data_IF_132881000790
#
_entry.id   IF_132881000790
#
_cell.length_a   1.000
_cell.length_b   1.000
_cell.length_c   1.000
_cell.angle_alpha   90.00
_cell.angle_beta   90.00
_cell.angle_gamma   90.00
#
_symmetry.space_group_name_H-M   'P 1'
#
loop_
_entity.id
_entity.type
_entity.pdbx_description
1 polymer ?
#
# COMPACT_ATOMS: atom_id res chain seq x y z
N UNK A 1 0.73 -4.28 10.68
CA UNK A 1 0.48 -2.84 10.28
C UNK A 1 -1.10 -2.58 10.03
N UNK A 2 -1.61 -1.53 10.41
CA UNK A 2 -2.83 -0.84 9.91
C UNK A 2 -2.86 -0.09 9.19
N UNK A 3 -4.08 -0.06 8.33
CA UNK A 3 -4.56 0.72 6.88
C UNK A 3 -6.02 1.51 7.26
N UNK A 4 -6.37 2.24 6.57
CA UNK A 4 -7.77 2.87 6.76
C UNK A 4 -7.91 3.86 5.05
N UNK A 5 -8.65 3.28 4.54
CA UNK A 5 -8.68 3.77 3.02
C UNK A 5 -9.90 4.88 2.97
N UNK A 6 -9.90 5.98 2.46
CA UNK A 6 -10.59 6.98 2.41
C UNK A 6 -11.59 7.43 0.85
N UNK A 7 -11.04 6.45 0.40
CA UNK A 7 -11.22 6.98 -1.28
C UNK A 7 -10.49 6.86 -2.24
N UNK A 8 -10.30 6.71 -3.61
CA UNK A 8 -9.03 6.79 -4.52
C UNK A 8 -7.94 6.68 -4.25
N UNK A 9 -6.98 7.50 -3.77
CA UNK A 9 -5.73 7.08 -3.16
C UNK A 9 -5.33 7.27 -1.75
N UNK A 10 -6.34 7.60 -1.07
CA UNK A 10 -6.10 8.46 0.31
C UNK A 10 -6.10 7.26 1.40
N UNK A 11 -5.43 7.30 1.76
CA UNK A 11 -4.69 6.43 2.78
C UNK A 11 -4.08 6.89 3.95
N UNK A 12 -4.78 6.24 4.92
CA UNK A 12 -3.59 6.88 6.23
C UNK A 12 -3.32 5.03 7.16
N UNK A 13 -2.02 5.22 6.68
CA UNK A 13 -1.18 3.79 7.14
C UNK A 13 -0.41 3.57 8.30
N UNK A 14 -0.82 2.91 9.34
CA UNK A 14 0.14 3.18 10.81
C UNK A 14 1.16 1.81 10.29
N UNK A 15 1.99 2.30 10.28
CA UNK A 15 3.30 1.31 9.75
C UNK A 15 4.53 1.65 10.73
N UNK A 16 5.38 0.75 11.54
CA UNK A 16 6.78 1.47 11.66
C UNK A 16 6.79 2.12 13.46
N UNK A 17 5.45 2.30 13.93
CA UNK A 17 5.61 3.10 14.83
C UNK A 17 4.76 4.68 14.19
N UNK A 18 4.83 4.75 13.12
CA UNK A 18 4.59 5.82 12.52
C UNK A 18 3.64 5.97 11.71
N UNK A 19 2.53 7.11 11.91
CA UNK A 19 0.79 7.42 11.09
C UNK A 19 1.55 8.16 9.98
N UNK A 20 1.74 7.42 8.27
CA UNK A 20 1.63 8.08 6.97
C UNK A 20 0.77 8.55 6.56
N UNK A 21 0.00 9.60 6.15
CA UNK A 21 -1.32 9.45 4.66
C UNK A 21 -0.52 9.95 3.86
N UNK A 22 -1.07 9.19 2.75
CA UNK A 22 -1.05 9.32 1.70
C UNK A 22 -2.42 10.00 0.59
N UNK A 23 -2.12 11.26 -0.08
CA UNK A 23 -2.77 11.97 -0.89
C UNK A 23 -4.13 12.48 -0.51
N UNK A 24 -4.23 12.93 1.14
CA UNK A 24 -5.43 13.78 1.71
C UNK A 24 -6.40 14.05 0.88
N UNK A 25 -5.30 14.56 -0.41
CA UNK A 25 -6.31 15.99 -1.04
C UNK A 25 -7.61 15.05 -2.07
N UNK A 26 -6.98 13.76 -2.28
CA UNK A 26 -7.76 13.06 -3.42
C UNK A 26 -9.04 12.55 -2.83
N UNK A 27 -9.55 12.47 -1.41
CA UNK A 27 -10.50 12.28 -0.60
C UNK A 27 -11.76 12.89 -1.27
N UNK A 28 -12.83 12.31 -1.31
CA UNK A 28 -13.97 12.67 -0.96
C UNK A 28 -14.37 13.96 -0.42
N UNK A 29 -15.56 14.96 -1.22
CA UNK A 29 -15.22 16.23 -0.30
C UNK A 29 -16.56 16.08 0.78
N UNK A 30 -16.80 14.77 1.32
CA UNK A 30 -17.37 14.95 2.37
C UNK A 30 -16.31 14.10 3.81
N UNK A 31 -15.37 14.30 3.58
CA UNK A 31 -14.57 14.25 4.14
C UNK A 31 -13.88 15.48 4.83
N UNK A 32 -13.44 15.13 6.28
CA UNK A 32 -12.63 15.87 6.91
C UNK A 32 -11.43 16.25 6.97
N UNK A 33 -10.32 17.19 5.67
CA UNK A 33 -8.91 17.00 5.49
C UNK A 33 -7.90 17.04 6.94
N UNK A 34 -8.70 17.77 7.42
CA UNK A 34 -8.07 17.74 8.98
C UNK A 34 -7.96 16.61 9.87
N UNK A 35 -9.18 15.55 9.74
CA UNK A 35 -9.48 14.51 10.64
C UNK A 35 -8.36 13.34 9.62
N UNK A 36 -7.70 13.20 8.80
CA UNK A 36 -7.23 12.19 8.16
C UNK A 36 -6.12 12.68 8.25
N UNK A 37 -5.88 13.76 8.30
CA UNK A 37 -4.26 14.21 8.64
C UNK A 37 -3.99 14.03 10.27
N UNK A 38 -4.91 14.42 10.99
CA UNK A 38 -4.75 14.13 12.52
C UNK A 38 -4.06 13.43 12.93
N UNK A 39 -2.81 13.88 13.58
CA UNK A 39 -1.67 13.01 14.15
C UNK A 39 -0.76 12.23 12.95
N UNK A 40 -0.74 12.73 11.84
CA UNK A 40 0.04 12.02 10.95
C UNK A 40 1.63 12.76 11.01
N UNK A 41 2.52 11.59 10.90
CA UNK A 41 4.21 11.93 10.56
C UNK A 41 4.76 12.47 9.80
N UNK A 42 4.10 11.79 8.63
CA UNK A 42 3.97 12.53 7.17
C UNK A 42 3.17 12.36 6.57
N UNK A 43 2.83 13.42 5.53
CA UNK A 43 1.95 13.40 4.36
C UNK A 43 2.49 13.13 3.07
N UNK A 44 1.96 12.52 2.40
CA UNK A 44 2.78 12.61 0.96
C UNK A 44 2.05 12.24 -0.27
N UNK A 45 2.48 12.36 -1.13
CA UNK A 45 1.80 12.36 -2.54
C UNK A 45 1.70 11.14 -3.35
N UNK A 46 1.07 10.13 -3.69
CA UNK A 46 1.47 9.01 -4.62
C UNK A 46 2.63 9.43 -5.76
N UNK A 47 2.15 10.44 -6.39
CA UNK A 47 3.08 10.82 -7.67
C UNK A 47 3.94 12.32 -6.86
N UNK A 48 4.60 12.51 -5.49
CA UNK A 48 5.14 13.35 -5.11
C UNK A 48 6.46 12.64 -5.40
N UNK A 49 7.21 14.00 -5.35
CA UNK A 49 8.92 14.11 -5.58
C UNK A 49 9.24 13.06 -4.64
N UNK A 50 10.00 11.66 -4.94
CA UNK A 50 10.01 10.48 -4.07
C UNK A 50 11.13 9.87 -5.00
N UNK A 51 11.88 9.44 -3.86
CA UNK A 51 13.57 8.85 -5.01
C UNK A 51 12.63 7.69 -5.78
N UNK A 52 12.97 7.06 -7.24
CA UNK A 52 12.63 6.50 -7.79
C UNK A 52 13.60 5.16 -7.55
N UNK A 53 13.29 3.98 -7.38
CA UNK A 53 13.90 2.79 -7.17
C UNK A 53 13.29 1.42 -8.13
N UNK A 54 14.34 0.40 -8.80
CA UNK A 54 13.98 -0.16 -9.60
C UNK A 54 13.25 -1.52 -8.69
N UNK A 55 12.08 -1.57 -8.67
CA UNK A 55 10.83 -2.34 -8.18
C UNK A 55 11.58 -4.22 -8.53
N UNK A 56 12.07 -4.96 -9.68
CA UNK A 56 12.64 -5.70 -9.70
C UNK A 56 13.78 -6.28 -9.04
N UNK A 57 14.72 -4.92 -8.32
CA UNK A 57 15.76 -5.34 -8.39
C UNK A 57 15.42 -4.67 -6.49
N UNK A 58 14.68 -4.24 -6.62
CA UNK A 58 14.40 -3.74 -4.89
C UNK A 58 14.40 -4.69 -3.53
N UNK A 59 15.81 -4.12 -2.79
CA UNK A 59 15.41 -5.03 -0.99
C UNK A 59 14.86 -4.39 0.03
N UNK A 60 14.35 -4.80 0.62
CA UNK A 60 13.85 -3.92 2.04
C UNK A 60 15.25 -3.85 2.87
N UNK A 61 14.99 -3.02 3.42
CA UNK A 61 16.34 -2.23 4.16
C UNK A 61 16.64 -3.24 5.62
N UNK A 62 17.91 -3.45 5.89
CA UNK A 62 18.02 -4.29 7.08
C UNK A 62 17.20 -3.52 8.61
N UNK A 63 16.71 -4.27 9.39
CA UNK A 63 16.14 -3.99 10.40
C UNK A 63 17.27 -3.04 11.51
N UNK A 64 16.72 -2.53 12.06
CA UNK A 64 17.47 -1.35 13.08
C UNK A 64 18.31 -2.14 13.60
N UNK A 65 19.43 -2.01 14.26
CA UNK A 65 20.41 -2.48 15.42
C UNK A 65 19.58 -1.64 17.03
N UNK A 66 19.21 -2.90 17.69
CA UNK A 66 18.66 -2.45 18.91
C UNK A 66 19.99 -0.97 19.36
N UNK A 67 21.71 -1.62 19.60
CA UNK A 67 22.06 -0.52 19.69
C UNK A 67 22.00 0.76 18.85
N UNK A 68 22.22 0.86 17.62
CA UNK A 68 21.78 1.63 17.00
C UNK A 68 20.05 2.95 17.35
N UNK A 69 19.30 2.03 17.88
CA UNK A 69 18.15 2.74 17.63
C UNK A 69 18.40 3.65 18.80
N UNK A 70 17.60 4.67 18.42
CA UNK A 70 17.27 5.74 19.28
C UNK A 70 16.05 5.60 19.99
N UNK A 71 15.45 6.91 20.62
CA UNK A 71 14.26 6.53 21.71
C UNK A 71 12.83 6.93 20.26
N UNK A 72 13.13 7.45 19.63
CA UNK A 72 12.11 7.71 18.13
C UNK A 72 12.56 6.38 17.03
N UNK A 73 11.11 5.96 16.31
CA UNK A 73 10.92 5.26 15.67
C UNK A 73 11.86 5.53 14.27
N UNK A 74 12.39 5.10 13.85
CA UNK A 74 13.04 4.98 12.23
C UNK A 74 12.16 5.12 11.28
N UNK A 75 12.40 6.64 10.83
CA UNK A 75 12.20 7.27 9.50
C UNK A 75 11.51 6.17 8.39
N UNK A 76 9.92 6.05 8.20
CA UNK A 76 9.63 4.83 6.84
C UNK A 76 10.74 5.40 5.62
N UNK A 77 11.09 4.55 4.67
CA UNK A 77 11.54 5.10 3.78
C UNK A 77 10.21 5.18 2.71
N UNK A 78 10.39 5.96 1.82
CA UNK A 78 9.38 6.31 0.51
C UNK A 78 9.79 5.90 -0.83
N UNK A 79 9.32 5.28 -1.60
CA UNK A 79 9.85 4.69 -3.13
C UNK A 79 8.62 4.98 -4.36
N UNK A 80 9.01 5.69 -5.05
CA UNK A 80 8.17 5.51 -6.23
C UNK A 80 9.00 4.45 -7.44
N UNK A 81 7.89 3.49 -7.83
CA UNK A 81 7.91 2.89 -8.80
C UNK A 81 7.77 2.68 -10.00
N UNK A 82 7.24 3.37 -10.16
CA UNK A 82 6.33 4.30 -11.48
C UNK A 82 5.05 5.18 -11.37
N UNK A 83 4.68 5.83 -12.33
CA UNK A 83 3.06 6.54 -11.98
C UNK A 83 2.41 5.34 -10.91
N UNK A 84 1.81 6.29 -10.30
CA UNK A 84 0.84 5.72 -9.64
C UNK A 84 1.05 4.42 -8.90
N UNK A 85 2.20 4.46 -8.34
CA UNK A 85 3.10 3.24 -7.24
C UNK A 85 3.69 3.61 -6.32
N UNK A 86 3.84 3.15 -5.17
CA UNK A 86 4.15 3.90 -3.86
C UNK A 86 4.82 2.91 -3.21
N UNK A 87 6.32 2.63 -2.91
CA UNK A 87 6.50 1.54 -2.38
C UNK A 87 7.00 2.86 -0.78
N UNK A 88 6.70 1.54 0.61
CA UNK A 88 6.95 1.98 1.98
C UNK A 88 7.40 0.85 2.73
N UNK A 89 9.16 1.29 2.90
CA UNK A 89 9.75 0.07 3.97
C UNK A 89 9.81 1.29 5.14
N UNK A 90 9.70 0.19 6.57
CA UNK A 90 9.87 0.87 7.60
C UNK A 90 10.28 -0.59 8.44
N UNK A 91 10.52 -0.14 9.86
CA UNK A 91 11.11 -1.09 10.38
C UNK A 91 9.91 -2.05 11.32
N UNK A 92 9.91 -3.64 11.55
CA UNK A 92 9.32 -4.08 12.13
C UNK A 92 7.83 -4.75 11.55
N UNK A 93 7.56 -4.15 10.21
CA UNK A 93 6.41 -4.11 9.48
C UNK A 93 7.04 -4.87 8.05
N UNK A 94 6.10 -5.15 7.48
CA UNK A 94 6.14 -5.69 6.14
C UNK A 94 6.44 -4.56 5.35
N UNK A 95 6.79 -4.57 4.42
CA UNK A 95 6.61 -3.55 3.08
C UNK A 95 5.28 -3.43 2.49
N UNK A 96 4.72 -2.11 2.19
CA UNK A 96 3.48 -1.78 1.61
C UNK A 96 3.86 -1.21 0.66
N UNK A 97 3.06 -1.99 -0.82
CA UNK A 97 3.27 -1.72 -1.81
C UNK A 97 1.74 -0.67 -2.31
N UNK A 98 1.96 0.37 -2.62
CA UNK A 98 0.51 0.83 -3.24
C UNK A 98 0.15 1.71 -4.77
N UNK A 99 -0.58 0.62 -5.63
CA UNK A 99 -0.47 0.73 -7.11
C UNK A 99 -2.15 1.45 -7.16
N UNK A 100 -2.10 2.52 -7.86
CA UNK A 100 -3.09 3.49 -8.54
C UNK A 100 -3.06 3.25 -9.77
N UNK A 101 -2.50 2.78 -10.26
CA UNK A 101 -2.16 2.81 -12.27
C UNK A 101 -1.88 1.39 -11.80
N UNK A 102 -0.91 1.09 -13.29
CA UNK A 102 -0.59 -0.34 -14.16
C UNK A 102 0.43 -0.74 -13.00
N UNK A 103 0.90 -2.18 -13.30
CA UNK A 103 1.50 -3.29 -11.99
C UNK A 103 3.18 -3.12 -12.28
N UNK A 104 3.81 -2.25 -11.86
CA UNK A 104 4.87 -2.58 -12.33
C UNK A 104 6.21 -3.35 -12.45
N UNK A 105 7.07 -3.72 -13.01
CA UNK A 105 8.02 -4.81 -12.70
C UNK A 105 8.36 -5.20 -11.17
N UNK A 106 8.02 -6.46 -11.02
CA UNK A 106 8.49 -6.21 -9.22
C UNK A 106 9.05 -7.61 -9.19
N UNK A 107 10.26 -7.81 -8.11
CA UNK A 107 10.51 -8.74 -8.03
C UNK A 107 10.08 -9.41 -6.69
N UNK A 108 10.64 -10.61 -6.21
CA UNK A 108 10.72 -11.29 -4.88
C UNK A 108 10.28 -11.55 -3.77
N UNK A 109 10.41 -9.76 -3.45
CA UNK A 109 10.30 -9.13 -2.20
C UNK A 109 8.96 -9.08 -2.24
N UNK A 110 7.98 -8.90 -3.31
CA UNK A 110 7.01 -8.92 -3.07
C UNK A 110 5.97 -9.90 -2.47
N UNK A 111 6.63 -10.98 -1.96
CA UNK A 111 6.08 -12.43 -1.92
C UNK A 111 5.52 -12.18 -0.37
N UNK A 112 6.31 -11.15 0.30
CA UNK A 112 6.78 -10.93 1.73
C UNK A 112 5.76 -9.72 1.91
N UNK A 113 5.17 -8.76 1.17
CA UNK A 113 4.88 -7.11 0.95
C UNK A 113 3.13 -7.29 1.01
N UNK A 114 2.89 -6.75 1.90
CA UNK A 114 1.29 -6.16 1.76
C UNK A 114 1.31 -5.53 0.58
N UNK A 115 0.26 -5.71 -0.36
CA UNK A 115 -0.17 -4.95 -1.60
C UNK A 115 -1.66 -4.31 -1.57
N UNK A 116 -1.56 -2.74 -2.08
CA UNK A 116 -2.85 -2.46 -2.24
C UNK A 116 -3.07 -2.21 -3.27
N UNK A 117 -4.10 -2.41 -4.38
CA UNK A 117 -4.93 -2.05 -5.47
C UNK A 117 -6.03 -0.73 -5.12
N UNK A 118 -5.99 -0.13 -5.79
CA UNK A 118 -6.33 1.29 -5.42
C UNK A 118 -7.15 1.64 -6.88
N UNK A 119 -8.27 1.64 -7.01
CA UNK A 119 -9.11 2.53 -8.52
C UNK A 119 -9.23 1.93 -9.04
N UNK A 120 -9.69 1.77 -10.70
CA UNK A 120 -10.28 1.27 -11.19
C UNK A 120 -9.04 -1.00 -11.59
N UNK A 121 -9.88 -1.18 -12.27
CA UNK A 121 -9.17 -2.25 -12.81
C UNK A 121 -8.78 -3.38 -12.34
N UNK A 122 -9.52 -3.82 -11.16
CA UNK A 122 -8.98 -4.26 -10.30
C UNK A 122 -8.73 -5.67 -10.16
N UNK A 123 -10.10 -6.27 -10.74
CA UNK A 123 -9.48 -7.32 -11.38
C UNK A 123 -8.28 -8.00 -11.74
N UNK A 124 -8.25 -7.21 -13.28
CA UNK A 124 -6.80 -7.26 -14.48
C UNK A 124 -5.50 -7.06 -13.77
N UNK A 125 -5.40 -5.78 -12.83
CA UNK A 125 -4.59 -6.25 -12.21
C UNK A 125 -3.90 -6.82 -11.10
N UNK A 126 -5.23 -6.95 -10.35
CA UNK A 126 -4.52 -8.67 -9.56
C UNK A 126 -4.33 -9.82 -10.04
N UNK A 127 -4.97 -10.29 -11.43
CA UNK A 127 -4.67 -11.42 -11.92
C UNK A 127 -3.07 -11.45 -12.43
N UNK A 128 -2.76 -9.89 -12.84
CA UNK A 128 -1.13 -9.98 -13.24
C UNK A 128 -0.39 -9.89 -12.43
N UNK A 129 -0.67 -9.47 -11.23
CA UNK A 129 0.34 -9.55 -9.70
C UNK A 129 0.07 -10.72 -9.02
N UNK A 130 -0.79 -11.62 -9.29
CA UNK A 130 -0.96 -13.29 -8.74
C UNK A 130 0.02 -14.06 -9.70
N UNK A 131 -0.21 -14.11 -10.98
CA UNK A 131 0.53 -14.44 -11.98
C UNK A 131 2.16 -14.41 -11.95
N UNK A 132 2.62 -13.26 -11.59
CA UNK A 132 3.48 -12.65 -11.38
C UNK A 132 4.42 -13.17 -10.27
N UNK A 133 4.40 -12.57 -9.10
CA UNK A 133 4.97 -12.63 -8.05
C UNK A 133 4.08 -13.05 -6.76
N UNK A 134 2.91 -13.20 -6.98
CA UNK A 134 1.96 -13.29 -5.39
C UNK A 134 2.09 -13.29 -4.18
N UNK A 135 1.92 -11.77 -4.22
CA UNK A 135 2.07 -11.36 -2.42
C UNK A 135 1.24 -11.93 -0.93
N UNK A 136 1.56 -11.77 0.02
CA UNK A 136 1.37 -12.56 0.70
C UNK A 136 0.09 -11.72 1.22
N UNK A 137 -0.49 -10.54 0.74
CA UNK A 137 -1.50 -9.93 0.95
C UNK A 137 -1.72 -9.14 -0.36
N UNK A 138 -3.01 -9.58 -0.53
CA UNK A 138 -3.65 -8.10 -1.53
C UNK A 138 -5.10 -7.27 -1.24
N UNK A 139 -4.73 -6.42 -0.87
CA UNK A 139 -6.05 -5.34 -0.12
C UNK A 139 -6.48 -4.65 -1.34
N UNK A 140 -7.76 -4.67 -1.65
CA UNK A 140 -8.72 -3.82 -2.70
C UNK A 140 -9.39 -2.95 -2.27
N UNK A 141 -9.07 -1.46 -3.03
CA UNK A 141 -9.87 -0.21 -2.82
C UNK A 141 -10.68 0.60 -3.83
N UNK A 142 -11.75 0.23 -3.67
CA UNK A 142 -12.12 0.62 -5.28
C UNK A 142 -13.58 0.63 -5.15
N UNK A 143 -14.78 0.40 -6.53
CA UNK A 143 -16.06 1.01 -5.79
C UNK A 143 -16.68 -0.58 -6.25
N UNK A 144 -17.86 -1.23 -5.52
CA UNK A 144 -18.42 -2.30 -5.36
C UNK A 144 -18.69 -2.77 -6.34
N UNK A 145 -18.76 -1.86 -7.84
CA UNK A 145 -18.44 -3.30 -9.09
C UNK A 145 -17.19 -4.15 -9.25
N UNK A 146 -15.63 -2.44 -8.75
CA UNK A 146 -14.79 -3.44 -9.00
C UNK A 146 -14.14 -4.57 -7.91
N UNK A 147 -15.00 -4.32 -7.02
CA UNK A 147 -14.77 -5.71 -6.30
C UNK A 147 -15.37 -6.68 -6.30
N UNK A 148 -16.68 -6.80 -6.92
CA UNK A 148 -17.41 -7.74 -7.08
C UNK A 148 -16.74 -8.67 -8.61
N UNK A 149 -16.37 -7.91 -9.32
CA UNK A 149 -15.63 -8.20 -10.45
C UNK A 149 -14.06 -9.33 -10.09
N UNK A 150 -13.18 -8.36 -9.08
CA UNK A 150 -12.46 -8.92 -8.78
C UNK A 150 -12.53 -10.24 -7.93
N UNK A 151 -13.67 -9.92 -6.71
CA UNK A 151 -13.91 -11.22 -5.90
C UNK A 151 -14.73 -12.78 -6.96
N UNK A 152 -15.08 -12.35 -7.97
CA UNK A 152 -15.50 -13.01 -9.14
C UNK A 152 -14.41 -13.40 -9.98
N UNK A 153 -13.25 -13.00 -9.66
CA UNK A 153 -12.13 -13.44 -11.24
C UNK A 153 -10.80 -14.10 -10.57
N UNK A 154 -10.44 -13.70 -9.19
CA UNK A 154 -9.38 -13.22 -8.41
C UNK A 154 -9.07 -14.54 -8.03
N UNK A 155 -10.31 -15.84 -7.36
CA UNK A 155 -9.77 -16.69 -5.90
C UNK A 155 -8.83 -17.83 -6.66
N UNK A 156 -9.23 -18.50 -8.15
CA UNK A 156 -8.47 -19.23 -8.34
C UNK A 156 -7.16 -18.87 -8.61
N UNK A 157 -6.56 -17.81 -8.71
CA UNK A 157 -5.59 -17.42 -8.73
C UNK A 157 -4.42 -17.09 -7.59
N UNK A 158 -5.08 -16.90 -6.72
CA UNK A 158 -4.57 -16.22 -6.01
C UNK A 158 -3.00 -17.32 -5.02
N UNK A 159 -2.86 -18.74 -4.87
CA UNK A 159 -1.80 -19.63 -4.43
C UNK A 159 -1.77 -18.94 -3.14
N UNK A 160 -2.66 -19.13 -1.80
CA UNK A 160 -2.05 -18.74 -0.86
C UNK A 160 -1.88 -17.34 -0.71
N UNK A 161 -1.93 -16.38 -1.63
CA UNK A 161 -2.21 -14.75 -1.52
C UNK A 161 -3.19 -14.35 -0.48
N UNK A 162 -3.68 -13.66 0.78
CA UNK A 162 -4.71 -13.22 0.67
C UNK A 162 -5.69 -11.99 0.28
N UNK A 163 -6.93 -12.38 0.10
CA UNK A 163 -7.38 -11.23 -0.63
C UNK A 163 -8.53 -10.64 0.04
N UNK A 164 -8.60 -9.22 0.45
CA UNK A 164 -9.41 -8.31 1.47
C UNK A 164 -10.18 -7.12 0.66
N UNK A 165 -10.99 -7.03 0.69
CA UNK A 165 -11.97 -5.26 0.47
C UNK A 165 -11.40 -4.81 1.79
N UNK A 166 -11.09 -3.08 1.14
CA UNK A 166 -11.00 -2.50 2.27
C UNK A 166 -12.69 -1.18 2.23
N UNK A 167 -13.03 -1.15 3.12
CA UNK A 167 -14.54 -0.69 3.62
C UNK A 167 -13.99 1.30 3.44
N UNK A 168 -14.30 1.95 2.93
CA UNK A 168 -14.05 3.91 3.11
C UNK A 168 -14.03 3.58 4.29
N UNK A 169 -13.22 4.34 5.24
CA UNK A 169 -12.91 5.26 6.89
C UNK A 169 -13.37 3.33 7.94
N UNK A 170 -13.32 2.44 7.33
CA UNK A 170 -12.49 1.36 8.10
C UNK A 170 -11.31 0.59 8.25
N UNK A 171 -10.93 1.15 9.41
CA UNK A 171 -9.32 0.43 9.66
C UNK A 171 -9.41 -1.07 9.78
N UNK A 172 -8.21 -1.46 8.88
CA UNK A 172 -7.68 -2.96 9.15
C UNK A 172 -6.54 -3.07 9.66
N UNK A 173 -6.24 -4.26 10.35
CA UNK A 173 -5.03 -5.12 10.42
C UNK A 173 -4.75 -5.50 9.76
N UNK A 174 -3.25 -5.41 9.40
CA UNK A 174 -2.90 -6.78 8.32
C UNK A 174 -1.16 -7.43 8.69
#
# INVERSE_FOLDING_TARGET
MKLTWFGKTTFRVHIGGQILVIDPDAASSRLDRNEVMSGADQVIAMNGDHPAANGAAWKPRPAERLLDAGDAPRAAQIWALGPDSLLIDADEDMPLLVLGGDVPPLGRWVERAAVVLAGGGLALRGAQLAETVAPRLMALAGSEAELDAAFAQLPPLLDGTALLALEPGLAVEV
#
